data_IF_172228414512
#
_entry.id   IF_172228414512
#
_cell.length_a   1.000
_cell.length_b   1.000
_cell.length_c   1.000
_cell.angle_alpha   90.00
_cell.angle_beta   90.00
_cell.angle_gamma   90.00
#
_symmetry.space_group_name_H-M   'P 1'
#
loop_
_entity.id
_entity.type
_entity.pdbx_description
1 polymer ?
#
# COMPACT_ATOMS: atom_id res chain seq x y z
N UNK A 1 -33.64 -7.39 42.29
CA UNK A 1 -34.45 -5.67 43.29
C UNK A 1 -32.52 -5.43 43.21
N UNK A 2 -32.08 -4.36 42.38
CA UNK A 2 -33.38 -2.90 42.22
C UNK A 2 -32.09 -2.03 40.55
N UNK A 3 -33.13 -2.04 39.77
CA UNK A 3 -32.70 -0.49 39.23
C UNK A 3 -32.42 0.30 39.12
N UNK A 4 -31.58 1.36 38.96
CA UNK A 4 -31.54 2.45 39.40
C UNK A 4 -31.23 3.54 38.16
N UNK A 5 -32.08 4.31 37.58
CA UNK A 5 -31.93 5.10 36.56
C UNK A 5 -31.19 6.25 37.09
N UNK A 6 -30.15 7.09 35.97
CA UNK A 6 -29.97 8.35 36.34
C UNK A 6 -28.96 9.29 35.24
N UNK A 7 -30.08 9.69 34.30
CA UNK A 7 -29.99 10.51 34.06
C UNK A 7 -29.00 11.56 33.70
N UNK A 8 -29.38 12.07 32.51
CA UNK A 8 -28.43 13.12 31.30
C UNK A 8 -27.87 14.18 31.96
N UNK A 9 -26.71 14.45 31.57
CA UNK A 9 -25.85 15.88 31.67
C UNK A 9 -24.92 15.71 30.31
N UNK A 10 -25.75 16.69 29.27
CA UNK A 10 -24.90 17.13 28.10
C UNK A 10 -24.05 18.21 28.47
N UNK A 11 -22.90 17.80 28.15
CA UNK A 11 -21.65 18.82 28.33
C UNK A 11 -21.14 18.86 27.09
N UNK A 12 -21.47 20.07 26.62
CA UNK A 12 -20.90 21.44 25.34
C UNK A 12 -19.71 21.60 26.11
N UNK A 13 -18.61 20.90 25.21
CA UNK A 13 -17.02 21.12 25.36
C UNK A 13 -17.14 22.69 24.09
N UNK A 14 -16.36 23.36 25.07
CA UNK A 14 -16.13 25.06 24.28
C UNK A 14 -14.58 24.66 23.54
N UNK A 15 -14.84 24.79 22.19
CA UNK A 15 -13.24 24.99 21.51
C UNK A 15 -12.51 26.14 22.02
N UNK A 16 -11.47 25.75 22.38
CA UNK A 16 -10.27 27.86 22.50
C UNK A 16 -9.54 27.35 21.40
N UNK A 17 -9.42 27.69 19.94
CA UNK A 17 -8.04 27.98 19.48
C UNK A 17 -7.18 28.97 20.36
N UNK A 18 -6.47 28.57 20.67
CA UNK A 18 -5.05 29.03 20.97
C UNK A 18 -4.32 29.65 19.47
N UNK A 19 -4.17 30.81 18.80
CA UNK A 19 -2.84 31.03 18.09
C UNK A 19 -1.65 31.31 18.59
N UNK A 20 -0.55 30.59 18.37
CA UNK A 20 0.51 31.01 18.52
C UNK A 20 1.24 32.13 17.55
N UNK A 21 0.90 33.08 18.22
CA UNK A 21 1.65 34.27 17.25
C UNK A 21 3.65 34.46 18.23
N UNK A 22 4.15 33.72 17.30
CA UNK A 22 5.65 33.91 17.28
C UNK A 22 6.19 35.58 17.73
N UNK A 23 7.69 35.97 18.71
CA UNK A 23 7.44 37.24 18.57
C UNK A 23 8.38 37.75 17.45
N UNK A 24 8.36 39.04 16.80
CA UNK A 24 9.12 39.95 15.73
C UNK A 24 10.33 40.14 16.50
N UNK A 25 11.41 39.78 16.09
CA UNK A 25 12.87 40.33 15.94
C UNK A 25 12.73 41.56 15.08
N UNK A 26 13.92 42.27 16.34
CA UNK A 26 14.18 43.58 15.13
C UNK A 26 15.53 43.27 14.50
N UNK A 27 15.70 43.69 13.39
CA UNK A 27 17.03 44.83 13.16
C UNK A 27 18.08 43.73 12.69
N UNK A 28 18.94 44.37 11.17
CA UNK A 28 19.83 43.63 10.08
C UNK A 28 21.44 43.88 10.66
N UNK A 29 22.13 42.79 10.14
CA UNK A 29 23.23 43.73 9.86
C UNK A 29 24.05 42.71 8.63
N UNK A 30 24.53 43.98 7.72
CA UNK A 30 25.90 43.58 6.71
C UNK A 30 25.85 42.29 5.82
N UNK A 31 25.34 43.04 4.24
CA UNK A 31 25.38 41.77 3.15
C UNK A 31 26.59 41.45 2.74
N UNK A 32 27.37 40.43 3.22
CA UNK A 32 28.57 39.72 2.34
C UNK A 32 27.48 39.37 1.51
N UNK A 33 27.61 39.28 0.38
CA UNK A 33 27.28 38.57 -1.28
C UNK A 33 28.49 37.69 -1.10
N UNK A 34 28.33 36.89 -0.25
CA UNK A 34 28.99 35.11 -0.95
C UNK A 34 28.04 35.17 -2.35
N UNK A 35 28.52 35.07 -3.31
CA UNK A 35 27.77 34.05 -4.62
C UNK A 35 27.40 32.66 -4.30
N UNK A 36 26.16 32.41 -4.45
CA UNK A 36 25.44 31.81 -4.69
C UNK A 36 25.57 31.54 -6.19
N UNK A 37 26.23 29.81 -5.87
CA UNK A 37 26.60 28.85 -7.00
C UNK A 37 24.87 28.51 -6.97
N UNK A 38 24.16 29.48 -8.01
CA UNK A 38 23.04 28.49 -8.45
C UNK A 38 23.66 27.09 -9.28
N UNK A 39 23.51 25.51 -8.91
CA UNK A 39 23.71 24.65 -9.40
C UNK A 39 22.08 25.09 -10.09
N UNK A 40 22.32 24.95 -11.16
CA UNK A 40 21.22 24.65 -12.12
C UNK A 40 20.83 23.43 -12.28
N UNK A 41 19.72 22.75 -11.76
CA UNK A 41 19.45 21.92 -12.11
C UNK A 41 19.82 21.10 -13.61
N UNK A 42 20.54 20.06 -13.81
CA UNK A 42 21.44 19.54 -14.89
C UNK A 42 20.36 19.08 -15.67
N UNK A 43 19.35 19.64 -16.90
CA UNK A 43 18.13 18.61 -17.39
C UNK A 43 18.96 17.72 -18.44
N UNK A 44 20.12 16.82 -18.04
CA UNK A 44 20.46 15.66 -18.68
C UNK A 44 21.11 14.75 -17.75
N UNK A 45 20.43 14.39 -16.78
CA UNK A 45 19.87 13.02 -16.36
C UNK A 45 19.34 12.23 -17.05
N UNK A 46 19.92 11.74 -18.38
CA UNK A 46 19.45 10.42 -19.06
C UNK A 46 19.20 9.47 -18.00
N UNK A 47 17.64 8.74 -18.07
CA UNK A 47 17.20 8.47 -16.68
C UNK A 47 18.12 7.14 -17.70
N UNK A 48 19.08 6.21 -17.51
CA UNK A 48 19.40 4.78 -17.85
C UNK A 48 18.20 4.12 -17.25
N UNK A 49 17.78 2.77 -18.81
CA UNK A 49 17.35 2.18 -18.48
C UNK A 49 17.12 1.11 -16.95
N UNK A 50 16.69 0.93 -16.21
CA UNK A 50 16.69 0.65 -14.94
C UNK A 50 16.75 -0.69 -15.28
N UNK A 51 17.56 -1.70 -14.57
CA UNK A 51 17.57 -3.42 -15.03
C UNK A 51 15.98 -4.00 -14.13
N UNK A 52 15.22 -4.67 -14.66
CA UNK A 52 14.37 -5.51 -14.04
C UNK A 52 14.55 -5.98 -12.62
N UNK A 53 13.26 -6.11 -11.31
CA UNK A 53 14.24 -6.29 -10.31
C UNK A 53 13.90 -7.71 -10.29
N UNK A 54 15.15 -8.13 -9.37
CA UNK A 54 15.36 -9.58 -9.45
C UNK A 54 14.77 -10.28 -8.19
N UNK A 55 14.09 -11.44 -7.86
CA UNK A 55 13.94 -12.34 -6.70
C UNK A 55 14.47 -12.89 -5.77
N UNK A 56 14.70 -12.72 -4.92
CA UNK A 56 15.54 -12.76 -3.75
C UNK A 56 14.84 -13.86 -2.39
N UNK A 57 14.96 -15.49 -3.05
CA UNK A 57 14.17 -15.98 -1.99
C UNK A 57 14.57 -16.24 -0.34
N UNK A 58 15.78 -15.96 -0.26
CA UNK A 58 16.50 -15.80 0.80
C UNK A 58 16.63 -14.79 1.81
N UNK A 59 15.44 -13.25 0.88
CA UNK A 59 15.70 -12.20 2.08
C UNK A 59 14.16 -11.88 2.30
N UNK A 60 13.88 -10.66 2.87
CA UNK A 60 12.80 -10.23 3.99
C UNK A 60 11.49 -9.93 2.20
N UNK A 61 10.66 -9.60 3.00
CA UNK A 61 9.41 -9.27 1.60
C UNK A 61 9.37 -8.09 1.25
N UNK A 62 10.23 -7.25 2.06
CA UNK A 62 10.34 -5.38 1.73
C UNK A 62 11.68 -5.25 0.29
N UNK A 63 12.47 -6.57 0.56
CA UNK A 63 13.18 -6.68 -0.87
C UNK A 63 12.63 -7.09 -1.98
N UNK A 64 11.55 -8.22 -2.03
CA UNK A 64 10.88 -8.77 -3.08
C UNK A 64 10.07 -7.83 -3.56
N UNK A 65 9.42 -6.46 -2.65
CA UNK A 65 8.44 -5.90 -2.92
C UNK A 65 8.59 -5.47 -4.35
N UNK A 66 9.31 -4.66 -5.29
CA UNK A 66 9.35 -4.07 -6.23
C UNK A 66 9.54 -5.66 -7.71
N UNK A 67 9.97 -6.37 -7.02
CA UNK A 67 10.03 -7.77 -8.08
C UNK A 67 8.39 -8.23 -8.13
N UNK A 68 7.79 -8.36 -7.13
CA UNK A 68 6.34 -8.88 -6.72
C UNK A 68 5.56 -8.01 -7.41
N UNK A 69 5.76 -6.42 -7.68
CA UNK A 69 5.00 -5.37 -8.37
C UNK A 69 5.69 -5.68 -9.64
N UNK A 70 6.43 -5.38 -10.34
CA UNK A 70 6.44 -5.82 -11.30
C UNK A 70 6.61 -6.82 -12.37
N UNK A 71 6.17 -8.18 -11.52
CA UNK A 71 5.43 -9.34 -11.85
C UNK A 71 3.98 -9.12 -12.23
N UNK A 72 3.38 -8.73 -11.21
CA UNK A 72 1.95 -8.22 -10.97
C UNK A 72 1.64 -7.71 -12.31
N UNK A 73 2.98 -6.57 -12.34
CA UNK A 73 2.55 -5.48 -13.75
C UNK A 73 2.72 -5.96 -15.38
N UNK A 74 3.41 -6.91 -15.07
CA UNK A 74 4.10 -7.45 -16.75
C UNK A 74 2.64 -8.74 -16.96
N UNK A 75 2.33 -9.32 -15.36
CA UNK A 75 0.97 -10.22 -16.13
C UNK A 75 -0.53 -9.30 -16.37
N UNK A 76 -0.63 -8.43 -16.53
CA UNK A 76 -1.40 -7.49 -16.91
C UNK A 76 -2.07 -6.80 -15.54
N UNK A 77 -1.44 -6.69 -14.15
CA UNK A 77 -2.83 -6.46 -12.90
C UNK A 77 -2.44 -4.88 -13.13
N UNK A 78 -3.40 -4.25 -12.95
CA UNK A 78 -3.65 -2.90 -13.07
C UNK A 78 -4.79 -2.30 -14.78
N UNK A 79 -4.23 -3.79 -15.49
CA UNK A 79 -5.29 -3.46 -16.96
C UNK A 79 -6.08 -4.64 -17.19
N UNK A 80 -6.86 -4.56 -17.21
CA UNK A 80 -7.91 -5.30 -17.96
C UNK A 80 -8.17 -5.57 -19.32
N UNK A 81 -8.57 -6.90 -19.56
CA UNK A 81 -8.88 -7.88 -19.02
C UNK A 81 -7.36 -8.92 -18.21
N UNK A 82 -8.09 -9.45 -17.43
CA UNK A 82 -7.37 -9.73 -16.60
C UNK A 82 -7.66 -11.08 -15.96
N UNK A 83 -7.10 -12.28 -15.56
CA UNK A 83 -7.67 -13.54 -15.19
C UNK A 83 -7.07 -13.58 -13.26
N UNK A 84 -7.85 -14.22 -12.78
CA UNK A 84 -6.96 -14.97 -11.41
C UNK A 84 -5.99 -15.90 -11.87
N UNK A 85 -6.09 -16.71 -12.65
CA UNK A 85 -5.47 -17.84 -12.59
C UNK A 85 -3.99 -17.68 -13.73
N UNK A 86 -4.17 -16.04 -14.83
CA UNK A 86 -3.19 -15.68 -15.35
C UNK A 86 -2.18 -15.13 -14.40
N UNK A 87 -2.78 -14.39 -13.14
CA UNK A 87 -1.87 -13.41 -12.27
C UNK A 87 -1.34 -14.79 -11.29
N UNK A 88 -1.81 -16.06 -11.05
CA UNK A 88 -1.63 -16.92 -10.20
C UNK A 88 -0.33 -17.51 -10.81
N UNK A 89 -0.62 -17.85 -12.27
CA UNK A 89 0.49 -18.60 -13.09
C UNK A 89 1.97 -18.18 -13.29
N UNK A 90 1.87 -16.67 -13.35
CA UNK A 90 2.80 -15.35 -13.20
C UNK A 90 3.91 -15.35 -11.94
N UNK A 91 2.66 -15.55 -11.00
CA UNK A 91 3.56 -15.68 -9.71
C UNK A 91 4.32 -16.44 -9.60
N UNK A 92 3.75 -17.94 -9.96
CA UNK A 92 4.13 -19.26 -9.70
C UNK A 92 5.47 -19.36 -10.59
N UNK A 93 5.32 -18.68 -11.79
CA UNK A 93 6.71 -18.77 -13.14
C UNK A 93 7.20 -17.65 -12.60
N UNK A 94 7.51 -16.68 -11.41
CA UNK A 94 8.32 -16.11 -11.22
C UNK A 94 9.09 -16.38 -10.12
N UNK A 95 8.64 -17.87 -9.45
CA UNK A 95 8.91 -18.61 -8.11
C UNK A 95 8.73 -18.40 -6.83
N UNK A 96 7.57 -17.69 -6.68
CA UNK A 96 6.21 -17.80 -5.22
C UNK A 96 5.74 -19.22 -5.50
N UNK A 97 5.45 -19.62 -4.06
CA UNK A 97 4.43 -20.60 -4.21
C UNK A 97 3.32 -20.58 -4.24
N UNK A 98 2.59 -21.46 -5.08
CA UNK A 98 1.26 -22.05 -5.27
C UNK A 98 0.44 -21.56 -3.70
N UNK A 99 1.05 -22.62 -2.89
CA UNK A 99 0.28 -22.49 -1.85
C UNK A 99 0.11 -21.33 -0.65
N UNK A 100 0.98 -20.36 -0.84
CA UNK A 100 1.21 -19.04 -0.34
C UNK A 100 0.35 -18.16 -0.76
N UNK A 101 -0.34 -18.27 -2.22
CA UNK A 101 -0.86 -17.37 -3.13
C UNK A 101 -2.14 -17.29 -2.63
N UNK A 102 -2.98 -16.06 -2.04
CA UNK A 102 -4.28 -15.55 -1.67
C UNK A 102 -5.19 -14.72 -2.36
N UNK A 103 -6.00 -14.92 -3.00
CA UNK A 103 -6.54 -13.79 -4.00
C UNK A 103 -7.95 -13.66 -3.58
N UNK A 104 -8.35 -12.51 -3.56
CA UNK A 104 -9.93 -12.56 -3.76
C UNK A 104 -10.47 -12.44 -4.81
N UNK A 105 -11.79 -12.71 -4.97
CA UNK A 105 -12.44 -13.25 -5.79
C UNK A 105 -12.92 -11.84 -7.33
N UNK A 106 -12.59 -12.50 -8.28
CA UNK A 106 -12.64 -11.66 -9.33
C UNK A 106 -13.83 -11.12 -10.23
N UNK A 107 -14.85 -11.87 -9.50
CA UNK A 107 -16.65 -11.58 -9.75
C UNK A 107 -17.53 -11.02 -8.50
N UNK A 108 -18.13 -10.98 -8.68
CA UNK A 108 -18.84 -10.39 -7.09
C UNK A 108 -20.05 -12.02 -7.62
N UNK A 109 -20.75 -12.01 -6.74
CA UNK A 109 -22.24 -12.93 -5.97
C UNK A 109 -23.05 -13.24 -7.63
N UNK A 110 -23.10 -11.87 -8.54
CA UNK A 110 -24.02 -12.12 -9.32
C UNK A 110 -23.12 -11.61 -11.21
N UNK A 111 -21.75 -12.23 -10.93
CA UNK A 111 -21.22 -12.79 -12.10
C UNK A 111 -21.11 -11.98 -12.88
N UNK A 112 -21.04 -10.23 -12.22
CA UNK A 112 -20.31 -9.02 -12.31
C UNK A 112 -18.86 -9.44 -12.28
N UNK A 113 -17.83 -8.75 -12.72
CA UNK A 113 -16.39 -8.34 -12.94
C UNK A 113 -16.58 -7.60 -11.65
N UNK A 114 -15.34 -7.54 -10.44
CA UNK A 114 -15.14 -7.04 -9.61
C UNK A 114 -14.14 -5.71 -9.50
N UNK A 115 -14.93 -4.59 -9.05
CA UNK A 115 -14.45 -3.47 -9.29
C UNK A 115 -13.18 -3.23 -8.87
N UNK A 116 -11.91 -4.02 -7.89
CA UNK A 116 -10.77 -4.60 -7.89
C UNK A 116 -10.58 -5.54 -7.30
N UNK A 117 -9.37 -6.42 -7.64
CA UNK A 117 -8.47 -7.59 -6.86
C UNK A 117 -7.76 -7.41 -5.93
N UNK A 118 -7.38 -7.71 -4.83
CA UNK A 118 -6.28 -8.12 -4.28
C UNK A 118 -5.49 -9.85 -4.40
N UNK A 119 -4.83 -9.43 -4.42
CA UNK A 119 -3.13 -10.76 -4.24
C UNK A 119 -2.82 -10.27 -3.18
N UNK A 120 -2.18 -11.70 -2.84
CA UNK A 120 -1.30 -11.83 -1.70
C UNK A 120 -0.33 -12.72 -1.80
N UNK A 121 0.93 -13.12 -0.97
CA UNK A 121 1.51 -13.65 -1.49
C UNK A 121 2.42 -14.23 0.47
N UNK A 122 2.02 -14.90 1.15
CA UNK A 122 3.22 -15.56 2.48
C UNK A 122 4.40 -15.62 2.31
N UNK A 123 5.66 -14.51 2.37
CA UNK A 123 6.73 -14.68 2.36
C UNK A 123 7.43 -14.06 2.85
N UNK A 124 8.09 -15.07 3.91
CA UNK A 124 9.39 -14.44 4.48
C UNK A 124 8.74 -14.14 5.99
N UNK A 125 7.45 -14.67 5.95
CA UNK A 125 6.94 -14.21 7.63
C UNK A 125 6.23 -13.31 7.48
N UNK A 126 6.04 -12.28 6.15
CA UNK A 126 5.48 -11.31 6.24
C UNK A 126 4.33 -11.53 4.62
N UNK A 127 4.29 -10.46 4.58
CA UNK A 127 2.67 -10.83 3.23
C UNK A 127 3.16 -10.02 2.13
N UNK A 128 3.20 -9.88 1.17
CA UNK A 128 3.00 -9.13 -0.07
C UNK A 128 1.77 -9.08 -0.47
N UNK A 129 1.25 -8.06 -0.26
CA UNK A 129 0.05 -7.48 -0.80
C UNK A 129 0.25 -6.43 -2.27
N UNK A 130 -0.85 -6.84 -3.19
CA UNK A 130 -1.06 -6.51 -4.39
C UNK A 130 -2.73 -5.93 -4.71
N UNK A 131 -2.75 -4.92 -4.86
CA UNK A 131 -4.61 -4.60 -4.90
C UNK A 131 -4.66 -3.91 -6.49
N UNK A 132 -5.05 -4.01 -7.14
CA UNK A 132 -5.75 -3.39 -8.65
C UNK A 132 -6.43 -3.76 -9.15
N UNK A 133 -6.93 -2.70 -9.83
CA UNK A 133 -8.03 -2.63 -10.79
C UNK A 133 -7.72 -2.49 -12.53
N UNK A 134 -8.66 -1.91 -13.36
CA UNK A 134 -8.76 -1.77 -14.60
C UNK A 134 -7.70 -0.82 -14.89
N UNK A 135 -7.20 0.38 -14.05
CA UNK A 135 -6.89 1.89 -14.05
C UNK A 135 -5.16 1.56 -13.52
N UNK A 136 -5.28 0.95 -12.20
CA UNK A 136 -4.18 1.10 -11.52
C UNK A 136 -3.52 -0.03 -10.55
N UNK A 137 -2.66 -0.31 -9.82
CA UNK A 137 -2.19 -1.11 -9.43
C UNK A 137 -1.57 -0.35 -8.04
N UNK A 138 -1.02 -1.43 -7.00
CA UNK A 138 -0.75 -0.75 -5.47
C UNK A 138 -0.43 -1.90 -4.98
N UNK A 139 0.95 -2.17 -4.53
CA UNK A 139 1.47 -2.92 -3.63
C UNK A 139 1.88 -2.42 -2.18
N UNK A 140 2.34 -3.52 -1.35
CA UNK A 140 2.64 -3.00 0.04
C UNK A 140 3.40 -4.40 0.74
N UNK A 141 3.47 -4.28 1.96
CA UNK A 141 4.17 -5.34 2.41
C UNK A 141 3.43 -5.05 4.03
N UNK A 142 2.80 -6.22 4.69
CA UNK A 142 1.79 -5.84 5.38
C UNK A 142 2.03 -7.33 6.57
N UNK A 143 2.49 -7.08 8.20
CA UNK A 143 2.13 -8.11 8.62
C UNK A 143 1.11 -9.34 8.93
N UNK A 144 1.02 -10.54 8.95
CA UNK A 144 0.33 -11.60 8.79
C UNK A 144 -1.05 -11.66 9.39
N UNK A 145 -2.02 -12.25 9.32
CA UNK A 145 -3.34 -12.13 10.28
C UNK A 145 -2.26 -13.62 11.50
N UNK A 146 -3.54 -13.32 12.62
CA UNK A 146 -3.44 -14.34 13.50
C UNK A 146 -3.47 -15.31 13.37
N UNK A 147 -3.72 -15.56 12.43
CA UNK A 147 -4.17 -17.27 11.77
C UNK A 147 -3.46 -17.63 10.66
N UNK A 148 -2.19 -16.67 10.47
CA UNK A 148 -1.40 -17.12 9.26
C UNK A 148 -1.31 -16.58 8.04
N UNK A 149 -2.52 -16.17 7.78
CA UNK A 149 -3.10 -15.95 6.37
C UNK A 149 -3.15 -14.12 5.95
N UNK A 150 -2.83 -13.83 4.49
CA UNK A 150 -2.74 -12.21 4.43
C UNK A 150 -3.97 -11.99 4.15
N UNK A 151 -4.99 -12.85 3.38
CA UNK A 151 -6.31 -11.71 3.08
C UNK A 151 -7.24 -12.85 4.07
N UNK A 152 -8.41 -11.60 3.98
CA UNK A 152 -9.81 -12.49 4.74
C UNK A 152 -10.62 -12.67 3.72
N UNK A 153 -10.18 -13.91 2.81
CA UNK A 153 -11.19 -14.03 1.67
C UNK A 153 -12.93 -14.87 2.10
N UNK A 154 -13.05 -15.49 3.31
CA UNK A 154 -14.65 -15.75 4.00
C UNK A 154 -15.22 -14.37 4.19
N UNK A 155 -16.53 -14.38 4.00
CA UNK A 155 -17.32 -13.74 5.23
C UNK A 155 -18.05 -14.91 6.06
N UNK A 156 -18.14 -14.88 7.23
CA UNK A 156 -18.60 -15.21 8.40
C UNK A 156 -20.13 -14.94 7.90
N UNK A 157 -20.97 -15.86 8.16
CA UNK A 157 -22.49 -15.76 7.73
C UNK A 157 -22.69 -15.34 9.16
N UNK A 158 -23.67 -14.18 9.17
CA UNK A 158 -24.05 -13.04 10.16
C UNK A 158 -25.68 -14.45 10.10
N UNK A 159 -25.55 -15.08 11.29
CA UNK A 159 -26.66 -16.08 11.83
C UNK A 159 -27.55 -15.84 12.99
#
# INVERSE_FOLDING_TARGET
MKRCAGMLAAVTTLSVLAGCTGPTDTSPPAETSAGINEVQPNPDESSQPEAPPEFYPDLPAATNLPFFEHTLAESGAGVLPVSAEDITQALIGAGFQAADIEMTPEKSLIALPADSVSVAVAFAGECLVGQYTDEWLAVDVVAPLPDGRCLVLERETLD
#
